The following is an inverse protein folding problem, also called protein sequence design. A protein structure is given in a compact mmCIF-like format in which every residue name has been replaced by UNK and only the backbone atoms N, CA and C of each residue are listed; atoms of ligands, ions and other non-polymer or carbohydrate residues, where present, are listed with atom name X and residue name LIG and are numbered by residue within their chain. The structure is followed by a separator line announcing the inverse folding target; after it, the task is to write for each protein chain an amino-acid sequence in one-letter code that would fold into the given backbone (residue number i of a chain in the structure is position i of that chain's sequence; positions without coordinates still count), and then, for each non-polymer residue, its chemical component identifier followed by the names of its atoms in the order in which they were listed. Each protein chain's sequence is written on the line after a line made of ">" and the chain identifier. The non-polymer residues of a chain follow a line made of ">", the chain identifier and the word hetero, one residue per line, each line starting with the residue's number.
data_IF_886351488421
#
_entry.id   IF_886351488421
#
_cell.length_a   1.000
_cell.length_b   1.000
_cell.length_c   1.000
_cell.angle_alpha   90.00
_cell.angle_beta   90.00
_cell.angle_gamma   90.00
#
_symmetry.space_group_name_H-M   'P 1'
#
loop_
_entity.id
_entity.type
_entity.pdbx_description
1 polymer ?
#
# COMPACT_ATOMS: atom_id res chain seq x y z
N UNK A 1 -9.30 2.70 -6.57
CA UNK A 1 -9.37 1.61 -5.80
C UNK A 1 -8.38 1.24 -5.73
N UNK A 2 -8.04 0.23 -4.71
CA UNK A 2 -6.47 -0.81 -4.71
C UNK A 2 -7.05 -2.31 -4.26
N UNK A 3 -6.52 -3.53 -4.94
CA UNK A 3 -6.45 -4.62 -5.12
C UNK A 3 -5.41 -5.52 -5.02
N UNK A 4 -5.34 -6.31 -4.29
CA UNK A 4 -4.41 -7.65 -4.25
C UNK A 4 -4.74 -8.49 -3.66
N UNK A 5 -4.15 -9.74 -4.89
CA UNK A 5 -4.39 -10.90 -4.21
C UNK A 5 -4.16 -11.52 -2.99
N UNK A 6 -4.76 -12.31 -2.25
CA UNK A 6 -4.50 -12.69 -0.84
C UNK A 6 -3.32 -14.25 -0.62
N UNK A 7 -2.58 -13.61 0.13
CA UNK A 7 -1.06 -14.44 0.02
C UNK A 7 -1.91 -15.70 1.33
N UNK A 8 -1.76 -16.51 1.13
CA UNK A 8 -1.82 -17.76 2.18
C UNK A 8 -0.54 -17.46 3.39
N UNK A 9 -1.53 -17.67 4.60
CA UNK A 9 -0.83 -16.96 6.04
C UNK A 9 -0.48 -16.10 6.33
N UNK A 10 -0.37 -14.85 5.05
CA UNK A 10 -0.76 -13.71 5.67
C UNK A 10 -1.61 -12.98 6.96
N UNK A 11 -1.07 -12.30 7.93
CA UNK A 11 -1.52 -11.97 9.33
C UNK A 11 -2.22 -10.71 8.79
N UNK A 12 -1.66 -9.78 8.43
CA UNK A 12 -1.78 -8.81 8.17
C UNK A 12 -1.41 -7.59 6.71
N UNK A 13 -2.12 -6.48 6.06
CA UNK A 13 -1.59 -6.05 4.88
C UNK A 13 -1.51 -4.46 5.41
N UNK A 14 0.12 -4.01 5.13
CA UNK A 14 0.19 -2.80 5.03
C UNK A 14 0.26 -2.20 4.22
N UNK A 15 -0.72 -1.04 3.67
CA UNK A 15 -0.68 -0.19 2.35
C UNK A 15 0.12 1.19 2.37
N UNK A 16 1.03 1.41 1.31
CA UNK A 16 1.69 2.92 1.79
C UNK A 16 1.60 3.52 0.38
N UNK A 17 1.38 4.50 0.18
CA UNK A 17 1.62 5.73 -0.44
C UNK A 17 2.40 7.07 -1.03
N UNK A 18 3.09 7.17 -2.12
CA UNK A 18 3.66 8.67 -1.96
C UNK A 18 3.78 9.13 -3.35
N UNK A 19 3.75 10.24 -3.49
CA UNK A 19 3.84 10.91 -4.71
C UNK A 19 4.99 11.15 -5.39
N UNK A 20 6.10 10.61 -4.59
CA UNK A 20 7.88 10.41 -4.83
C UNK A 20 8.19 9.27 -5.24
N UNK A 21 8.31 9.52 -6.78
CA UNK A 21 9.02 8.22 -7.34
C UNK A 21 9.69 7.68 -6.60
N UNK A 22 10.17 6.17 -5.85
CA UNK A 22 11.04 5.55 -4.83
C UNK A 22 11.47 4.83 -6.60
N UNK A 23 12.50 5.47 -6.75
CA UNK A 23 13.60 4.56 -8.22
C UNK A 23 14.20 3.67 -7.87
N UNK A 24 13.75 2.68 -7.46
CA UNK A 24 13.71 0.85 -7.71
C UNK A 24 12.75 -0.14 -7.56
N UNK A 25 13.05 -0.91 -8.51
CA UNK A 25 11.95 -2.05 -8.64
C UNK A 25 11.91 -3.08 -7.41
N UNK A 26 12.31 -2.79 -6.41
CA UNK A 26 12.12 -3.94 -5.25
C UNK A 26 12.12 -2.95 -3.73
N UNK A 27 12.41 -1.75 -3.57
CA UNK A 27 12.72 -1.32 -2.55
C UNK A 27 11.02 -0.67 -2.02
N UNK A 28 10.89 -1.05 -0.89
CA UNK A 28 9.50 -0.42 0.00
C UNK A 28 9.75 0.50 0.12
N UNK A 29 8.67 1.37 -0.09
CA UNK A 29 8.37 2.38 0.19
C UNK A 29 8.89 2.72 2.14
N UNK A 30 9.78 3.12 2.30
CA UNK A 30 10.21 2.75 3.38
C UNK A 30 8.66 3.20 4.82
N UNK A 31 8.57 2.26 5.67
CA UNK A 31 8.03 2.02 6.42
C UNK A 31 7.93 2.97 7.93
N UNK A 32 8.00 4.59 6.95
CA UNK A 32 8.10 5.87 7.83
C UNK A 32 7.52 7.04 6.97
N UNK A 33 6.29 7.00 6.85
CA UNK A 33 5.38 7.20 8.16
C UNK A 33 4.59 6.42 8.49
N UNK A 34 3.45 6.08 9.42
CA UNK A 34 2.83 4.77 9.23
C UNK A 34 2.13 4.61 8.47
N UNK A 35 1.56 3.00 8.00
CA UNK A 35 0.72 2.94 6.56
C UNK A 35 -0.30 3.96 6.71
N UNK A 36 -0.74 4.01 5.66
CA UNK A 36 -1.58 4.71 5.01
C UNK A 36 -3.22 3.91 5.23
N UNK A 37 -3.11 2.51 5.63
CA UNK A 37 -4.03 1.54 5.97
C UNK A 37 -3.73 0.51 6.92
N UNK A 38 -4.48 -0.22 7.51
CA UNK A 38 -3.96 -1.39 8.28
C UNK A 38 -5.09 -2.24 7.91
N UNK A 39 -5.16 -3.45 7.40
CA UNK A 39 -6.11 -4.61 7.12
C UNK A 39 -5.50 -5.88 7.44
N UNK A 40 -6.66 -6.21 8.31
CA UNK A 40 -6.48 -7.88 8.67
C UNK A 40 -6.16 -8.78 7.67
N UNK A 41 -5.89 -10.20 7.72
CA UNK A 41 -5.97 -11.37 7.48
C UNK A 41 -7.32 -11.65 6.29
N UNK A 42 -7.23 -11.61 5.06
CA UNK A 42 -8.37 -11.77 4.13
C UNK A 42 -9.19 -10.26 3.47
N UNK A 43 -8.62 -9.47 4.38
CA UNK A 43 -9.50 -8.53 3.33
C UNK A 43 -7.94 -8.14 1.89
N UNK A 44 -8.90 -7.95 0.95
CA UNK A 44 -8.06 -7.61 -0.47
C UNK A 44 -8.38 -6.37 -1.42
N UNK A 45 -8.84 -5.60 -1.00
CA UNK A 45 -9.36 -4.47 -1.04
C UNK A 45 -9.55 -3.09 -0.23
N UNK A 46 -8.55 -1.61 -0.82
CA UNK A 46 -9.01 -0.89 0.25
C UNK A 46 -9.65 0.47 -1.03
N UNK A 47 -10.07 1.00 -0.43
CA UNK A 47 -10.33 2.47 -0.70
C UNK A 47 -9.58 3.82 -0.27
N UNK A 48 -8.07 4.36 -1.39
CA UNK A 48 -8.28 5.40 -0.67
C UNK A 48 -8.70 6.58 -0.87
N UNK A 49 -8.67 7.59 0.18
CA UNK A 49 -9.39 8.51 -0.38
C UNK A 49 -8.33 10.07 0.05
N UNK A 50 -9.06 11.30 -0.69
CA UNK A 50 -9.09 12.59 0.08
C UNK A 50 -7.61 12.30 -0.88
N UNK A 51 -7.14 12.01 -2.38
CA UNK A 51 -6.06 12.29 -2.99
C UNK A 51 -6.10 13.53 -4.50
N UNK A 52 -5.13 14.63 -4.18
CA UNK A 52 -4.84 15.06 -5.21
C UNK A 52 -5.46 15.07 -6.33
N UNK A 53 -5.60 15.49 -7.27
CA UNK A 53 -6.18 15.48 -8.68
C UNK A 53 -5.16 15.59 -9.56
N UNK A 54 -4.63 15.42 -10.61
CA UNK A 54 -3.57 15.40 -11.40
C UNK A 54 -2.15 15.36 -10.86
N UNK A 55 -2.18 14.35 -9.63
CA UNK A 55 -1.46 13.73 -9.04
C UNK A 55 -0.81 12.24 -9.27
N UNK A 56 0.64 12.14 -9.55
CA UNK A 56 0.71 10.68 -9.73
C UNK A 56 0.92 9.74 -8.29
N UNK A 57 0.41 8.94 -8.09
CA UNK A 57 1.05 7.93 -7.00
C UNK A 57 1.37 6.60 -6.94
N UNK A 58 2.11 6.37 -6.45
CA UNK A 58 2.81 5.24 -6.19
C UNK A 58 2.58 4.23 -4.65
N UNK A 59 2.14 3.43 -5.06
CA UNK A 59 1.44 2.19 -3.91
C UNK A 59 2.82 1.28 -3.39
N UNK A 60 2.34 0.49 -2.28
CA UNK A 60 3.04 -0.54 -2.00
C UNK A 60 2.16 -1.63 -1.43
N UNK A 61 1.86 -2.40 -0.88
CA UNK A 61 1.17 -3.64 -0.04
C UNK A 61 2.70 -4.31 0.26
N UNK A 62 2.77 -3.80 1.93
CA UNK A 62 3.67 -4.75 2.51
C UNK A 62 2.94 -6.23 3.24
N UNK A 63 3.32 -7.38 3.18
CA UNK A 63 3.07 -8.08 4.12
C UNK A 63 3.31 -8.47 5.13
N UNK A 64 2.97 -8.95 6.32
CA UNK A 64 3.23 -9.39 7.91
C UNK A 64 2.71 -10.41 7.98
#
# INVERSE_FOLDING_TARGET
>A
MLSWSLVENATEYYVYYSTTANDSSAQSIPASPPPNGNFLSGTRLSIVRNLEVDTTYYFSVLLL
#
